data_IF_886470517755
#
_entry.id   IF_886470517755
#
_cell.length_a   1.000
_cell.length_b   1.000
_cell.length_c   1.000
_cell.angle_alpha   90.00
_cell.angle_beta   90.00
_cell.angle_gamma   90.00
#
_symmetry.space_group_name_H-M   'P 1'
#
loop_
_entity.id
_entity.type
_entity.pdbx_description
1 polymer ?
#
# COMPACT_ATOMS: atom_id res chain seq x y z
N UNK A 1 3.08 -20.88 12.28
CA UNK A 1 1.98 -19.76 13.01
C UNK A 1 2.73 -18.52 13.87
N UNK A 2 2.30 -17.44 13.10
CA UNK A 2 3.01 -16.22 13.67
C UNK A 2 1.92 -15.77 14.43
N UNK A 3 1.88 -15.45 15.55
CA UNK A 3 0.82 -14.30 16.45
C UNK A 3 1.22 -12.87 16.75
N UNK A 4 0.66 -11.64 16.12
CA UNK A 4 0.95 -10.50 16.35
C UNK A 4 -0.58 -9.57 16.51
N UNK A 5 0.00 -8.30 16.71
CA UNK A 5 -1.42 -7.51 16.92
C UNK A 5 -1.76 -6.76 15.84
N UNK A 6 -2.71 -6.33 15.21
CA UNK A 6 -3.34 -5.93 14.12
C UNK A 6 -4.67 -4.71 14.66
N UNK A 7 -4.34 -3.56 14.55
CA UNK A 7 -5.43 -2.56 15.01
C UNK A 7 -5.49 -3.26 16.71
N UNK A 8 -4.44 -3.33 17.66
CA UNK A 8 -5.02 -3.86 18.92
C UNK A 8 -5.13 -4.95 19.15
N UNK A 9 -6.08 -5.83 17.80
CA UNK A 9 -6.51 -7.25 17.77
C UNK A 9 -5.09 -8.16 17.76
N UNK A 10 -5.72 -9.50 18.78
CA UNK A 10 -5.14 -10.70 18.43
C UNK A 10 -5.06 -11.05 16.92
N UNK A 11 -3.77 -11.36 16.57
CA UNK A 11 -4.30 -12.24 15.04
C UNK A 11 -3.28 -13.19 14.18
N UNK A 12 -3.57 -13.94 13.82
CA UNK A 12 -2.62 -15.24 13.24
C UNK A 12 -2.42 -15.49 11.93
N UNK A 13 -1.18 -15.72 11.06
CA UNK A 13 -0.68 -16.04 10.19
C UNK A 13 0.38 -16.76 9.85
N UNK A 14 0.69 -17.18 8.87
CA UNK A 14 1.30 -18.16 8.59
C UNK A 14 3.19 -17.55 8.49
N UNK A 15 4.05 -18.24 8.70
CA UNK A 15 5.70 -18.28 8.27
C UNK A 15 5.39 -17.32 6.80
N UNK A 16 6.25 -16.54 6.51
CA UNK A 16 6.43 -15.98 4.94
C UNK A 16 5.01 -15.18 4.43
N UNK A 17 4.21 -15.12 5.24
CA UNK A 17 2.53 -14.26 4.61
C UNK A 17 3.38 -12.76 4.82
N UNK A 18 3.03 -11.67 4.10
CA UNK A 18 2.86 -10.85 4.25
C UNK A 18 1.40 -9.85 5.09
N UNK A 19 2.47 -9.16 5.70
CA UNK A 19 0.83 -7.95 6.47
C UNK A 19 -0.53 -7.58 5.96
N UNK A 20 -0.46 -7.33 4.46
CA UNK A 20 -1.49 -7.37 3.54
C UNK A 20 -2.42 -8.10 3.48
N UNK A 21 -1.67 -9.90 3.26
CA UNK A 21 -2.17 -10.91 2.93
C UNK A 21 -3.19 -11.03 4.42
N UNK A 22 -2.20 -11.16 5.65
CA UNK A 22 -3.63 -11.09 6.66
C UNK A 22 -4.29 -10.52 7.01
N UNK A 23 -4.10 -8.88 6.62
CA UNK A 23 -5.21 -8.19 6.81
C UNK A 23 -6.48 -8.56 6.36
N UNK A 24 -6.12 -8.95 5.14
CA UNK A 24 -7.64 -8.89 4.50
C UNK A 24 -8.37 -10.24 4.42
N UNK A 25 -7.31 -11.18 5.15
CA UNK A 25 -7.98 -12.25 5.97
C UNK A 25 -8.43 -12.01 6.98
N UNK A 26 -8.45 -10.50 7.80
CA UNK A 26 -9.36 -10.87 9.03
C UNK A 26 -10.10 -9.34 8.46
N UNK A 27 -10.64 -8.85 7.46
CA UNK A 27 -11.39 -8.28 7.00
C UNK A 27 -11.10 -6.52 6.94
N UNK A 28 -9.38 -6.54 7.45
CA UNK A 28 -9.25 -5.03 7.37
C UNK A 28 -8.29 -4.40 6.36
N UNK A 29 -8.85 -3.31 5.67
CA UNK A 29 -8.64 -2.73 4.35
C UNK A 29 -7.47 -1.80 4.45
N UNK A 30 -6.76 -2.29 3.27
CA UNK A 30 -4.79 -1.44 3.30
C UNK A 30 -4.94 -1.22 2.02
N UNK A 31 -5.24 -0.27 1.22
CA UNK A 31 -5.07 0.64 -0.07
C UNK A 31 -3.90 -0.13 -0.76
N UNK A 32 -4.16 -0.19 -1.96
CA UNK A 32 -3.17 -0.35 -2.84
C UNK A 32 -3.35 -0.01 -4.10
N UNK A 33 -1.99 0.26 -4.81
CA UNK A 33 -2.34 0.58 -6.38
C UNK A 33 -1.36 -0.09 -7.13
N UNK A 34 -0.46 -0.55 -6.65
CA UNK A 34 0.88 -1.59 -7.20
C UNK A 34 0.61 -2.57 -7.08
N UNK A 35 -0.26 -3.39 -6.10
CA UNK A 35 -0.32 -4.94 -5.60
C UNK A 35 -1.23 -5.41 -6.51
N UNK A 36 -0.73 -6.49 -6.70
CA UNK A 36 -2.08 -7.74 -7.95
C UNK A 36 -1.32 -9.28 -7.41
N UNK A 37 -2.69 -9.81 -6.93
CA UNK A 37 -2.05 -11.14 -5.96
C UNK A 37 -1.09 -12.22 -7.30
N UNK A 38 -1.43 -11.97 -8.26
CA UNK A 38 -0.87 -12.51 -9.54
C UNK A 38 0.58 -12.47 -9.49
N UNK A 39 1.23 -11.29 -8.74
CA UNK A 39 2.40 -10.96 -9.14
C UNK A 39 3.47 -10.48 -7.78
N UNK A 40 4.37 -10.88 -7.77
CA UNK A 40 5.38 -10.75 -7.00
C UNK A 40 5.08 -9.12 -6.07
N UNK A 41 4.78 -9.22 -4.97
CA UNK A 41 4.54 -7.30 -4.38
C UNK A 41 6.06 -6.94 -4.39
N UNK A 42 5.69 -5.33 -4.83
CA UNK A 42 6.98 -4.51 -5.20
C UNK A 42 6.79 -3.52 -4.43
N UNK A 43 6.08 -3.11 -3.75
CA UNK A 43 6.06 -1.88 -2.63
C UNK A 43 5.97 -0.73 -3.07
N UNK A 44 5.94 -0.22 -4.82
CA UNK A 44 6.21 0.63 -5.80
C UNK A 44 5.70 2.28 -5.28
N UNK A 45 4.46 1.58 -5.06
CA UNK A 45 3.22 3.38 -4.78
C UNK A 45 2.89 3.67 -3.21
N UNK A 46 3.56 2.60 -2.40
CA UNK A 46 3.76 2.77 -1.08
C UNK A 46 2.55 3.52 -0.21
N UNK A 47 1.72 3.34 -0.94
CA UNK A 47 0.24 3.49 -0.55
C UNK A 47 -0.46 2.30 0.76
N UNK A 48 -0.05 1.51 0.21
CA UNK A 48 -0.28 0.25 1.60
C UNK A 48 0.80 0.67 2.87
N UNK A 49 1.41 1.89 3.31
CA UNK A 49 1.86 2.03 4.46
C UNK A 49 1.28 1.75 6.00
N UNK A 50 1.83 0.64 6.74
CA UNK A 50 1.42 1.02 8.03
C UNK A 50 2.29 1.09 9.03
N UNK A 51 1.86 1.57 10.30
CA UNK A 51 2.95 1.73 11.32
C UNK A 51 3.15 0.54 11.88
N UNK A 52 4.82 0.09 12.07
CA UNK A 52 4.77 -1.14 13.00
C UNK A 52 5.74 -0.84 14.09
N UNK A 53 5.20 -1.34 15.36
CA UNK A 53 5.87 -0.96 16.46
C UNK A 53 6.70 -2.69 16.98
N UNK A 54 8.22 -2.79 17.28
CA UNK A 54 9.00 -3.93 16.92
C UNK A 54 8.86 -4.07 18.57
N UNK A 55 8.43 -3.57 19.63
CA UNK A 55 8.85 -3.67 21.13
C UNK A 55 9.73 -2.50 21.31
N UNK A 56 10.09 -1.97 20.76
CA UNK A 56 11.58 -0.63 20.78
C UNK A 56 10.99 0.63 20.40
N UNK A 57 10.74 0.46 18.52
CA UNK A 57 11.04 1.77 17.92
C UNK A 57 9.40 1.86 17.18
N UNK A 58 8.56 2.91 16.64
CA UNK A 58 7.75 2.86 15.94
C UNK A 58 8.69 3.17 14.38
N UNK A 59 7.97 2.48 13.21
CA UNK A 59 8.60 2.65 11.70
C UNK A 59 7.27 2.45 11.20
N UNK A 60 7.75 3.49 9.76
CA UNK A 60 7.23 2.92 8.88
C UNK A 60 6.96 1.46 7.54
N UNK A 61 6.24 0.98 7.56
CA UNK A 61 6.48 -0.71 6.33
C UNK A 61 5.45 0.01 5.71
N UNK A 62 5.94 -1.20 4.29
CA UNK A 62 4.50 -1.37 3.32
C UNK A 62 4.09 -2.88 3.55
N UNK A 63 2.92 -2.78 3.72
CA UNK A 63 2.39 -3.82 3.85
C UNK A 63 1.86 -5.18 3.05
N UNK A 64 2.04 -4.85 1.63
CA UNK A 64 2.54 -5.28 0.65
C UNK A 64 3.68 -6.95 0.52
N UNK A 65 4.74 -5.88 1.05
CA UNK A 65 5.66 -6.93 0.93
C UNK A 65 6.77 -7.18 1.85
N UNK A 66 5.89 -7.06 3.17
CA UNK A 66 6.74 -7.07 4.58
C UNK A 66 6.24 -7.97 5.01
N UNK A 67 7.05 -9.00 5.54
CA UNK A 67 6.78 -10.19 6.50
C UNK A 67 6.40 -9.92 7.68
N UNK A 68 5.43 -10.95 7.78
CA UNK A 68 5.24 -11.30 9.47
C UNK A 68 5.89 -11.55 10.32
N UNK A 69 5.94 -11.20 11.68
CA UNK A 69 6.65 -12.22 12.80
C UNK A 69 5.91 -12.32 14.00
N UNK A 70 6.44 -12.99 15.11
CA UNK A 70 6.25 -13.24 16.44
C UNK A 70 6.05 -12.19 16.97
N UNK A 71 5.04 -11.47 17.77
CA UNK A 71 4.69 -10.37 18.63
C UNK A 71 5.22 -8.97 18.24
N UNK A 72 4.55 -8.55 16.50
CA UNK A 72 4.89 -7.67 15.82
C UNK A 72 3.53 -6.84 16.90
N UNK A 73 3.26 -5.38 16.40
CA UNK A 73 2.15 -4.45 16.63
C UNK A 73 1.91 -3.98 15.36
N UNK A 74 0.71 -3.91 14.49
CA UNK A 74 0.34 -3.14 13.22
C UNK A 74 -0.55 -2.36 13.47
N UNK A 75 -0.29 -0.79 13.19
CA UNK A 75 -1.65 0.33 12.97
C UNK A 75 -1.70 -0.05 11.94
N UNK A 76 -3.00 -0.25 11.45
CA UNK A 76 -3.19 0.15 9.73
C UNK A 76 -3.77 1.92 8.86
N UNK A 77 -4.38 2.19 10.54
CA UNK A 77 -5.15 3.12 9.94
C UNK A 77 -5.00 4.47 11.44
N UNK A 78 -3.81 4.69 11.71
CA UNK A 78 -3.40 6.07 12.72
C UNK A 78 -3.58 7.32 11.79
N UNK A 79 -3.24 8.14 12.71
CA UNK A 79 -3.40 9.36 12.20
C UNK A 79 -2.02 9.84 11.52
N UNK A 80 -0.97 9.40 11.78
CA UNK A 80 0.34 9.26 10.68
C UNK A 80 0.17 8.75 9.24
N UNK A 81 -0.16 7.27 9.59
CA UNK A 81 -0.16 6.73 8.32
C UNK A 81 -1.64 7.29 7.07
N UNK A 82 -2.85 7.81 7.75
CA UNK A 82 -3.64 9.03 6.89
C UNK A 82 -2.98 10.08 6.61
N UNK A 83 -1.97 10.79 7.32
CA UNK A 83 -1.59 11.56 6.45
C UNK A 83 -0.11 11.37 5.48
N UNK A 84 0.11 10.56 5.81
CA UNK A 84 1.71 10.11 4.71
C UNK A 84 0.48 9.30 3.30
N UNK A 85 -0.38 8.56 3.78
CA UNK A 85 -1.39 8.36 2.53
C UNK A 85 -2.13 9.24 1.80
N UNK A 86 -2.44 10.17 2.42
CA UNK A 86 -2.77 11.67 2.16
C UNK A 86 -2.02 12.22 1.04
N UNK A 87 -0.63 12.04 1.25
CA UNK A 87 0.20 13.10 0.55
C UNK A 87 0.90 12.05 -0.60
N UNK A 88 0.91 10.47 -0.75
CA UNK A 88 0.88 10.23 -1.66
C UNK A 88 -0.10 10.33 -2.57
N UNK A 89 -1.58 10.23 -2.14
CA UNK A 89 -2.91 10.25 -3.35
C UNK A 89 -2.75 11.76 -3.48
N UNK A 90 -2.21 13.04 -3.08
CA UNK A 90 -2.03 14.65 -3.48
C UNK A 90 -0.99 14.46 -4.02
N UNK A 91 0.31 14.05 -4.41
CA UNK A 91 1.12 13.76 -5.28
C UNK A 91 1.06 12.66 -6.70
N UNK A 92 0.06 11.72 -6.39
CA UNK A 92 -0.54 10.91 -8.12
C UNK A 92 -1.32 11.79 -8.82
N UNK A 93 -2.17 12.35 -7.40
CA UNK A 93 -3.33 13.47 -8.28
C UNK A 93 -2.74 14.79 -9.06
N UNK A 94 -1.82 15.27 -8.55
CA UNK A 94 -0.67 16.35 -9.32
C UNK A 94 -0.45 15.63 -10.52
N UNK A 95 0.13 14.52 -11.16
CA UNK A 95 0.74 13.67 -11.95
C UNK A 95 -0.75 13.19 -12.97
N UNK A 96 -1.59 12.99 -12.59
CA UNK A 96 -3.26 12.09 -12.86
C UNK A 96 -4.07 12.25 -12.38
N UNK A 97 -4.18 13.68 -12.69
CA UNK A 97 -5.28 14.65 -12.24
C UNK A 97 -7.14 13.82 -12.74
N UNK A 98 -6.82 13.15 -14.04
CA UNK A 98 -8.07 12.62 -14.04
C UNK A 98 -8.30 10.85 -13.91
N UNK A 99 -7.41 9.91 -13.23
CA UNK A 99 -7.42 8.71 -13.12
C UNK A 99 -8.69 8.35 -12.56
N UNK A 100 -9.66 7.51 -12.57
CA UNK A 100 -10.42 7.37 -12.08
C UNK A 100 -10.47 7.01 -10.82
N UNK A 101 -9.52 5.76 -10.43
CA UNK A 101 -9.19 5.49 -9.08
C UNK A 101 -8.59 6.54 -7.91
N UNK A 102 -7.82 7.71 -8.65
CA UNK A 102 -6.75 8.77 -8.07
C UNK A 102 -8.12 9.43 -7.24
N UNK A 103 -9.12 10.28 -8.36
CA UNK A 103 -10.24 10.84 -8.05
C UNK A 103 -11.33 10.04 -6.85
N UNK A 104 -11.18 8.77 -6.63
CA UNK A 104 -12.08 7.97 -5.49
C UNK A 104 -10.89 8.00 -4.12
N UNK A 105 -10.16 7.78 -4.65
CA UNK A 105 -9.15 7.80 -3.18
C UNK A 105 -9.07 9.12 -2.99
N UNK A 106 -9.03 10.41 -3.71
CA UNK A 106 -8.82 12.03 -3.29
C UNK A 106 -10.31 12.21 -2.75
N UNK A 107 -11.44 11.77 -2.72
CA UNK A 107 -12.61 12.05 -1.81
C UNK A 107 -12.63 11.21 -0.69
N UNK A 108 -11.49 9.97 -0.60
CA UNK A 108 -11.99 9.29 0.68
C UNK A 108 -10.69 9.37 1.64
N UNK A 109 -9.34 10.73 1.42
CA UNK A 109 -9.25 11.23 2.05
C UNK A 109 -8.97 12.70 2.15
N UNK A 110 -10.38 12.98 1.82
CA UNK A 110 -10.70 14.71 1.84
C UNK A 110 -9.54 15.74 1.14
N UNK A 111 -9.13 14.96 -0.19
CA UNK A 111 -8.43 15.90 -1.00
C UNK A 111 -9.72 16.31 -2.09
N UNK A 112 -9.60 17.77 -1.98
CA UNK A 112 -10.35 18.38 -3.43
C UNK A 112 -9.27 18.96 -4.58
N UNK A 113 -7.96 19.58 -3.91
CA UNK A 113 -7.28 20.01 -5.01
C UNK A 113 -5.94 19.65 -4.60
N UNK A 114 -5.09 19.09 -5.68
CA UNK A 114 -3.63 19.20 -5.19
C UNK A 114 -2.78 20.40 -4.81
N UNK A 115 -1.76 20.38 -3.81
CA UNK A 115 -0.87 21.71 -3.96
C UNK A 115 0.33 21.97 -4.81
N UNK A 116 0.39 21.09 -5.66
CA UNK A 116 1.61 20.60 -6.62
C UNK A 116 0.88 20.86 -7.96
N UNK A 117 1.81 21.25 -9.04
CA UNK A 117 1.93 21.63 -10.27
C UNK A 117 1.13 20.33 -11.05
N UNK A 118 0.02 20.41 -11.76
CA UNK A 118 -0.47 18.99 -12.80
C UNK A 118 0.32 18.79 -13.97
N UNK A 119 0.63 17.64 -13.80
CA UNK A 119 1.19 17.02 -15.29
C UNK A 119 0.08 16.77 -16.22
N UNK A 120 -0.78 16.37 -15.77
CA UNK A 120 -1.89 15.82 -16.71
C UNK A 120 -1.41 14.46 -17.80
N UNK A 121 -0.78 13.84 -16.84
CA UNK A 121 -0.09 12.28 -17.51
C UNK A 121 -1.75 11.38 -17.34
N UNK A 122 -1.37 10.33 -17.65
CA UNK A 122 -2.94 9.19 -16.97
C UNK A 122 -1.76 7.50 -17.15
N UNK A 123 -0.41 7.72 -16.60
CA UNK A 123 0.19 6.59 -15.84
C UNK A 123 0.46 7.02 -14.79
N UNK A 124 0.31 6.22 -13.58
CA UNK A 124 0.16 6.21 -12.20
C UNK A 124 1.25 5.94 -11.60
N UNK A 125 2.44 5.00 -12.75
CA UNK A 125 3.59 4.36 -12.44
C UNK A 125 3.71 3.21 -11.27
N UNK A 126 2.53 2.45 -11.52
CA UNK A 126 2.03 1.20 -10.48
C UNK A 126 3.33 0.29 -11.13
N UNK A 127 3.50 0.09 -12.53
CA UNK A 127 4.52 -1.16 -12.74
C UNK A 127 3.65 -2.24 -12.85
N UNK A 128 2.35 -2.47 -12.75
CA UNK A 128 1.76 -3.71 -13.06
C UNK A 128 1.54 -4.32 -14.26
N UNK A 129 2.04 -3.26 -15.58
CA UNK A 129 1.91 -3.97 -16.55
C UNK A 129 3.44 -4.17 -17.20
N UNK A 130 4.32 -3.27 -16.95
CA UNK A 130 5.94 -3.87 -16.80
C UNK A 130 5.89 -5.53 -16.17
N UNK A 131 5.51 -5.58 -15.12
CA UNK A 131 5.82 -7.18 -14.42
C UNK A 131 4.81 -7.85 -14.61
N UNK A 132 3.84 -7.61 -14.95
CA UNK A 132 2.74 -8.76 -16.29
C UNK A 132 3.61 -9.12 -17.38
N UNK A 133 4.34 -7.99 -17.96
CA UNK A 133 5.07 -8.58 -19.23
C UNK A 133 6.44 -9.29 -18.90
N UNK A 134 6.75 -9.33 -17.90
CA UNK A 134 8.29 -9.98 -17.36
C UNK A 134 7.93 -11.27 -16.97
N UNK A 135 6.40 -11.63 -16.10
CA UNK A 135 6.12 -12.59 -16.09
C UNK A 135 5.89 -13.53 -17.02
N UNK A 136 5.34 -13.00 -17.74
CA UNK A 136 4.38 -13.90 -19.16
C UNK A 136 5.82 -14.15 -20.10
N UNK A 137 7.01 -13.68 -19.43
CA UNK A 137 8.48 -14.05 -20.29
C UNK A 137 8.25 -13.26 -21.67
N UNK A 138 7.52 -12.58 -21.92
CA UNK A 138 7.92 -11.53 -22.78
C UNK A 138 8.76 -10.08 -23.16
N UNK A 139 9.06 -9.72 -22.12
CA UNK A 139 9.92 -8.54 -21.42
C UNK A 139 9.65 -7.43 -23.04
N UNK A 140 9.02 -7.00 -23.10
CA UNK A 140 8.43 -6.13 -24.48
C UNK A 140 8.48 -4.73 -24.05
N UNK A 141 7.44 -4.45 -22.39
CA UNK A 141 7.28 -3.57 -22.16
C UNK A 141 8.41 -3.25 -20.77
N UNK A 142 9.22 -1.71 -20.70
CA UNK A 142 10.45 -1.14 -19.61
C UNK A 142 9.79 -0.35 -19.47
#
# INVERSE_FOLDING_TARGET
MVTFKLNGKTVQGEEGQHILQVAEKYGVDIPTLCHHKALEPAGMCRLCTVELFDGRRTRFVTACNYPIWEGMEIKTDSEVVHQGRRLIVELLLARCSEVPILKKLAKQYGIEETRFEKENDTCILCGLCTRTCERMGANAIT
#
